data_IF_647788589709
#
_entry.id   IF_647788589709
#
_cell.length_a   1.000
_cell.length_b   1.000
_cell.length_c   1.000
_cell.angle_alpha   90.00
_cell.angle_beta   90.00
_cell.angle_gamma   90.00
#
_symmetry.space_group_name_H-M   'P 1'
#
loop_
_entity.id
_entity.type
_entity.pdbx_description
1 polymer ?
#
# COMPACT_ATOMS: atom_id res chain seq x y z
N UNK A 1 14.49 -1.86 -10.02
CA UNK A 1 14.18 -0.70 -9.04
C UNK A 1 12.96 -1.12 -8.86
N UNK A 2 12.35 -1.67 -8.03
CA UNK A 2 10.90 -1.74 -8.15
C UNK A 2 10.52 -2.15 -6.77
N UNK A 3 10.94 -1.58 -5.86
CA UNK A 3 10.83 -2.30 -4.28
C UNK A 3 10.79 -1.21 -3.29
N UNK A 4 10.81 0.55 -3.96
CA UNK A 4 10.74 1.51 -2.72
C UNK A 4 9.87 2.46 -2.07
N UNK A 5 8.51 1.66 -2.94
CA UNK A 5 7.26 2.89 -2.28
C UNK A 5 6.75 1.78 -0.94
N UNK A 6 7.37 0.65 -0.88
CA UNK A 6 6.58 0.45 0.34
C UNK A 6 7.35 0.72 1.77
N UNK A 7 8.78 1.10 1.62
CA UNK A 7 9.54 1.09 2.63
C UNK A 7 9.05 2.65 3.57
N UNK A 8 9.13 2.74 4.28
CA UNK A 8 9.08 3.57 5.76
C UNK A 8 10.01 5.28 4.83
N UNK A 9 9.13 6.10 4.55
CA UNK A 9 9.31 7.45 4.10
C UNK A 9 9.11 7.52 2.74
N UNK A 10 8.46 6.68 1.99
CA UNK A 10 8.39 7.13 0.43
C UNK A 10 7.59 7.96 0.12
N UNK A 11 7.17 8.79 0.88
CA UNK A 11 5.74 10.02 0.80
C UNK A 11 6.74 10.94 0.61
N UNK A 12 6.86 11.87 -0.18
CA UNK A 12 7.06 13.37 -0.53
C UNK A 12 6.25 14.53 -0.02
N UNK A 13 5.65 14.45 0.84
CA UNK A 13 4.86 15.33 2.00
C UNK A 13 3.86 14.43 2.85
N UNK A 14 4.98 14.77 4.40
CA UNK A 14 5.14 14.35 5.66
C UNK A 14 3.83 12.89 5.88
N UNK A 15 5.57 12.68 6.07
CA UNK A 15 5.12 11.16 7.54
C UNK A 15 5.26 9.79 6.73
N UNK A 16 4.60 9.69 5.32
CA UNK A 16 4.41 8.53 4.75
C UNK A 16 4.62 7.12 5.37
N UNK A 17 3.56 7.76 6.74
CA UNK A 17 3.21 6.94 7.76
C UNK A 17 1.35 5.58 7.31
N UNK A 18 0.83 6.51 6.98
CA UNK A 18 -0.55 6.01 6.70
C UNK A 18 -0.94 4.86 5.94
N UNK A 19 0.35 5.04 5.05
CA UNK A 19 -0.45 4.04 3.72
C UNK A 19 0.43 2.59 4.22
N UNK A 20 1.37 2.76 4.78
CA UNK A 20 2.33 1.86 5.62
C UNK A 20 1.68 1.23 6.76
N UNK A 21 0.74 2.04 7.51
CA UNK A 21 -0.05 1.31 8.81
C UNK A 21 -1.27 0.83 7.83
N UNK A 22 -1.27 1.33 7.28
CA UNK A 22 -2.97 0.98 6.33
C UNK A 22 -2.36 -1.09 5.36
N UNK A 23 -1.32 -0.61 5.22
CA UNK A 23 -0.70 -2.06 4.96
C UNK A 23 -0.43 -3.53 5.88
N UNK A 24 -0.09 -3.02 7.14
CA UNK A 24 -0.16 -3.43 7.86
C UNK A 24 -1.68 -4.23 8.91
N UNK A 25 -2.10 -2.94 8.82
CA UNK A 25 -3.74 -3.38 8.86
C UNK A 25 -4.35 -4.87 8.07
N UNK A 26 -4.00 -4.89 6.76
CA UNK A 26 -4.86 -5.31 5.76
C UNK A 26 -4.07 -6.69 5.87
N UNK A 27 -2.72 -6.50 6.08
CA UNK A 27 -1.81 -7.92 6.38
C UNK A 27 -2.39 -8.98 8.27
N UNK A 28 -2.32 -8.02 8.55
CA UNK A 28 -3.16 -8.06 9.56
C UNK A 28 -4.53 -8.97 9.94
N UNK A 29 -5.40 -8.82 8.84
CA UNK A 29 -6.77 -9.38 8.34
C UNK A 29 -6.27 -10.60 7.19
N UNK A 30 -5.05 -11.20 7.13
CA UNK A 30 -4.75 -11.85 6.30
C UNK A 30 -5.09 -11.75 4.38
N UNK A 31 -4.78 -10.30 4.46
CA UNK A 31 -5.27 -9.46 3.06
C UNK A 31 -4.08 -9.09 2.74
N UNK A 32 -4.37 -8.72 1.44
CA UNK A 32 -2.88 -7.80 0.62
C UNK A 32 -3.30 -6.72 0.10
N UNK A 33 -2.45 -5.82 0.13
CA UNK A 33 -2.41 -4.08 -0.93
C UNK A 33 -1.37 -4.04 -1.86
N UNK A 34 -1.41 -4.06 -3.19
CA UNK A 34 -0.81 -4.10 -4.50
C UNK A 34 -1.29 -2.61 -4.96
N UNK A 35 -0.01 -1.84 -5.54
CA UNK A 35 -0.08 -0.44 -6.33
C UNK A 35 -0.51 -1.38 -8.05
N UNK A 36 -1.96 -0.89 -8.82
CA UNK A 36 -1.95 -1.22 -9.67
C UNK A 36 -1.53 -0.13 -10.78
N UNK A 37 -0.93 -0.84 -11.64
CA UNK A 37 -0.03 0.46 -12.68
C UNK A 37 -1.51 0.95 -13.49
N UNK A 38 -1.17 2.48 -13.43
CA UNK A 38 -2.46 2.97 -14.21
C UNK A 38 -1.77 4.57 -14.81
N UNK A 39 -2.20 4.79 -15.96
CA UNK A 39 -1.56 5.91 -16.59
C UNK A 39 -2.37 7.24 -16.03
N UNK A 40 -2.66 7.23 -15.25
CA UNK A 40 -3.35 8.58 -14.70
C UNK A 40 -3.53 8.13 -13.18
N UNK A 41 -3.63 8.93 -12.33
CA UNK A 41 -3.42 8.68 -10.84
C UNK A 41 -2.79 7.58 -10.06
N UNK A 42 -3.27 7.48 -9.06
CA UNK A 42 -2.68 6.35 -8.06
C UNK A 42 -3.65 5.19 -7.30
N UNK A 43 -3.92 4.19 -8.43
CA UNK A 43 -4.93 3.28 -7.71
C UNK A 43 -3.90 2.39 -7.00
N UNK A 44 -4.90 1.75 -5.62
CA UNK A 44 -4.25 0.60 -4.43
C UNK A 44 -5.03 -0.34 -4.63
N UNK A 45 -5.05 -1.83 -5.34
CA UNK A 45 -6.13 -3.17 -4.68
C UNK A 45 -5.93 -3.70 -3.48
N UNK A 46 -6.60 -3.77 -2.93
CA UNK A 46 -6.71 -4.44 -1.36
C UNK A 46 -7.56 -5.61 -1.30
N UNK A 47 -7.29 -6.52 -1.15
CA UNK A 47 -7.89 -8.29 -1.27
C UNK A 47 -7.78 -8.56 0.33
N UNK A 48 -9.34 -9.02 0.45
CA UNK A 48 -9.21 -9.39 1.95
C UNK A 48 -9.77 -10.91 1.99
N UNK A 49 -9.78 -12.22 2.79
CA UNK A 49 -10.22 -12.92 2.71
C UNK A 49 -11.52 -13.03 2.87
N UNK A 50 -12.46 -13.85 2.10
CA UNK A 50 -13.23 -13.99 2.34
C UNK A 50 -14.18 -15.10 3.11
N UNK A 51 -14.33 -14.75 4.58
CA UNK A 51 -14.74 -16.03 4.93
C UNK A 51 -16.11 -16.37 4.87
#
# INVERSE_FOLDING_TARGET
>A
MRDSFFQKGASTTGGGFGLHLSKKVIEGYGGSIELVPEDKGTTYRILLPAN
#
